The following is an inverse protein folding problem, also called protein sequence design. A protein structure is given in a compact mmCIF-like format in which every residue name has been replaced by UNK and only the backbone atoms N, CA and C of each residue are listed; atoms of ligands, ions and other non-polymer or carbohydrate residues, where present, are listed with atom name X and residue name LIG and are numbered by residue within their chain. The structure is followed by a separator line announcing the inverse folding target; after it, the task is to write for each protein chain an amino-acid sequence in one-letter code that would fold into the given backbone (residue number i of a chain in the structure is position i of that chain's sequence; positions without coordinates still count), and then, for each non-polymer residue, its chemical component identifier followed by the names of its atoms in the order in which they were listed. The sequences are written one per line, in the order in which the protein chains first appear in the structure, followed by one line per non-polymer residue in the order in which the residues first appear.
data_IF_762420464987
#
_entry.id   IF_762420464987
#
_cell.length_a   1.000
_cell.length_b   1.000
_cell.length_c   1.000
_cell.angle_alpha   90.00
_cell.angle_beta   90.00
_cell.angle_gamma   90.00
#
_symmetry.space_group_name_H-M   'P 1'
#
loop_
_entity.id
_entity.type
_entity.pdbx_description
1 polymer ?
#
# COMPACT_ATOMS: atom_id res chain seq x y z
N UNK A 1 -5.60 1.55 -30.82
CA UNK A 1 -4.82 0.56 -30.29
C UNK A 1 -4.70 -0.76 -30.92
N UNK A 2 -5.80 -1.68 -30.75
CA UNK A 2 -5.12 -3.05 -31.39
C UNK A 2 -5.09 -3.11 -32.68
N UNK A 3 -5.15 -1.86 -33.71
CA UNK A 3 -4.67 -2.23 -35.13
C UNK A 3 -3.61 -2.01 -35.26
N UNK A 4 -2.59 -1.33 -34.29
CA UNK A 4 -1.19 -0.63 -34.15
C UNK A 4 -0.49 -1.84 -33.41
N UNK A 5 -0.91 -2.83 -33.23
CA UNK A 5 0.16 -4.14 -32.69
C UNK A 5 -0.03 -4.50 -31.13
N UNK A 6 -1.07 -3.47 -30.84
CA UNK A 6 -0.94 -3.35 -28.92
C UNK A 6 -2.03 -4.09 -28.82
N UNK A 7 -0.98 -5.08 -27.54
CA UNK A 7 -2.27 -5.89 -27.00
C UNK A 7 -2.46 -5.71 -25.23
N UNK A 8 -3.94 -5.24 -25.28
CA UNK A 8 -4.38 -4.92 -23.90
C UNK A 8 -4.11 -6.11 -22.50
N UNK A 9 -3.54 -5.60 -21.38
CA UNK A 9 -3.61 -6.77 -20.40
C UNK A 9 -5.24 -7.57 -19.93
N UNK A 10 -5.30 -8.57 -19.58
CA UNK A 10 -6.30 -9.31 -19.03
C UNK A 10 -6.66 -8.60 -17.41
N UNK A 11 -5.25 -8.95 -17.23
CA UNK A 11 -5.15 -8.26 -15.39
C UNK A 11 -5.68 -6.70 -15.18
N UNK A 12 -5.32 -5.70 -16.35
CA UNK A 12 -5.35 -4.93 -16.38
C UNK A 12 -6.26 -3.92 -17.45
N UNK A 13 -6.99 -4.04 -18.41
CA UNK A 13 -7.65 -3.27 -19.12
C UNK A 13 -7.04 -2.01 -19.87
N UNK A 14 -7.02 -1.28 -19.02
CA UNK A 14 -6.00 0.30 -18.72
C UNK A 14 -4.54 0.36 -19.48
N UNK A 15 -3.94 -0.91 -19.43
CA UNK A 15 -2.57 -1.16 -19.44
C UNK A 15 -2.50 -2.12 -20.97
N UNK A 16 -1.78 -1.67 -21.96
CA UNK A 16 -1.46 -2.10 -23.47
C UNK A 16 -0.18 -2.28 -23.32
N UNK A 17 0.06 -3.55 -23.99
CA UNK A 17 2.05 -3.63 -24.18
C UNK A 17 1.86 -3.66 -25.69
N UNK A 18 3.27 -3.48 -26.33
CA UNK A 18 3.66 -3.84 -27.48
C UNK A 18 5.02 -4.11 -27.65
N UNK A 19 5.50 -5.46 -28.28
CA UNK A 19 6.62 -5.89 -27.41
C UNK A 19 7.34 -6.33 -28.95
N UNK A 20 8.55 -6.29 -29.27
CA UNK A 20 9.52 -7.00 -30.09
C UNK A 20 10.37 -7.92 -29.60
N UNK A 21 11.18 -8.45 -30.44
CA UNK A 21 12.25 -9.24 -29.85
C UNK A 21 13.82 -8.47 -28.79
N UNK A 22 13.75 -7.15 -29.12
CA UNK A 22 14.53 -6.32 -28.06
C UNK A 22 13.67 -5.21 -27.37
N UNK A 23 12.73 -5.00 -28.02
CA UNK A 23 11.89 -3.43 -27.70
C UNK A 23 10.74 -3.52 -26.87
N UNK A 24 10.48 -3.30 -25.58
CA UNK A 24 9.18 -3.37 -25.08
C UNK A 24 8.75 -1.97 -24.77
N UNK A 25 7.20 -1.54 -25.20
CA UNK A 25 6.89 -0.15 -24.98
C UNK A 25 5.07 -0.75 -24.02
N UNK A 26 5.14 -0.27 -22.97
CA UNK A 26 3.94 -0.19 -22.32
C UNK A 26 3.93 0.98 -21.96
N UNK A 27 1.84 1.17 -22.26
CA UNK A 27 1.20 2.16 -22.13
C UNK A 27 0.76 2.37 -21.59
N UNK A 28 0.24 3.04 -20.29
CA UNK A 28 -1.08 2.73 -19.41
C UNK A 28 -1.90 3.85 -19.81
N UNK A 29 -3.37 4.09 -19.78
CA UNK A 29 -4.65 5.29 -19.86
C UNK A 29 -5.13 5.11 -18.69
N UNK A 30 -4.88 6.52 -18.46
CA UNK A 30 -5.79 7.15 -16.83
C UNK A 30 -6.75 8.26 -17.67
N UNK A 31 -8.27 8.27 -17.89
CA UNK A 31 -8.79 8.90 -18.11
C UNK A 31 -8.20 9.74 -19.92
N UNK A 32 -7.77 10.90 -19.80
CA UNK A 32 -7.40 11.82 -20.59
C UNK A 32 -5.44 11.60 -20.77
N UNK A 33 -4.98 11.00 -19.40
CA UNK A 33 -3.52 10.67 -19.46
C UNK A 33 -3.04 9.59 -19.66
N UNK A 34 -1.85 9.75 -21.17
CA UNK A 34 -1.39 8.56 -20.86
C UNK A 34 -0.02 8.40 -20.63
N UNK A 35 0.50 7.20 -19.89
CA UNK A 35 1.97 7.10 -19.50
C UNK A 35 2.25 6.00 -20.15
N UNK A 36 3.65 6.58 -20.93
CA UNK A 36 4.49 5.51 -21.87
C UNK A 36 5.63 5.05 -21.24
N UNK A 37 6.27 3.85 -21.42
CA UNK A 37 7.58 3.26 -20.69
C UNK A 37 7.92 2.76 -22.09
N UNK A 38 9.07 2.80 -22.00
CA UNK A 38 9.95 2.07 -23.64
C UNK A 38 11.84 1.95 -23.30
N UNK A 39 12.08 0.85 -23.35
CA UNK A 39 13.35 0.91 -23.20
C UNK A 39 14.23 1.07 -24.55
N UNK A 40 13.48 2.18 -25.67
CA UNK A 40 13.99 2.74 -26.85
C UNK A 40 13.42 3.78 -27.54
N UNK A 41 14.25 5.24 -27.67
CA UNK A 41 14.13 6.31 -27.81
C UNK A 41 12.52 6.29 -29.04
N UNK A 42 13.81 5.63 -29.74
CA UNK A 42 13.24 6.00 -31.35
C UNK A 42 11.70 5.33 -31.38
N UNK A 43 11.55 4.10 -30.78
CA UNK A 43 10.46 3.11 -30.78
C UNK A 43 9.15 3.87 -30.29
N UNK A 44 9.78 4.85 -28.81
CA UNK A 44 8.99 5.87 -27.87
C UNK A 44 8.52 7.20 -28.49
N UNK A 45 9.20 7.74 -29.76
CA UNK A 45 8.80 8.58 -30.47
C UNK A 45 8.05 8.36 -31.35
N UNK A 46 8.36 7.05 -32.34
CA UNK A 46 7.19 6.87 -33.56
C UNK A 46 5.64 6.11 -32.47
N UNK A 47 6.15 5.73 -31.07
CA UNK A 47 4.57 5.16 -30.23
C UNK A 47 3.61 6.73 -30.47
N UNK A 48 4.78 7.97 -29.98
CA UNK A 48 3.93 8.87 -29.62
C UNK A 48 3.46 9.63 -30.99
N UNK A 49 4.23 9.60 -32.05
CA UNK A 49 4.04 10.19 -33.51
C UNK A 49 2.11 9.41 -33.58
N UNK A 50 2.56 7.75 -33.64
CA UNK A 50 1.59 7.39 -34.29
C UNK A 50 0.21 7.72 -33.00
N UNK A 51 0.81 8.00 -32.21
CA UNK A 51 -0.81 8.56 -30.97
C UNK A 51 -1.58 9.51 -31.36
N UNK A 52 -0.62 10.98 -31.94
CA UNK A 52 -0.85 12.01 -31.64
C UNK A 52 -1.58 12.09 -33.42
N UNK A 53 -1.26 11.47 -34.32
CA UNK A 53 -1.78 11.30 -35.06
C UNK A 53 -3.60 10.94 -35.66
N UNK A 54 -4.06 10.14 -34.36
CA UNK A 54 -5.11 9.76 -33.88
C UNK A 54 -6.11 10.40 -32.91
N UNK A 55 -5.24 10.86 -32.21
CA UNK A 55 -5.80 11.47 -30.80
C UNK A 55 -4.82 13.09 -30.86
N UNK A 56 -5.91 13.86 -30.44
CA UNK A 56 -5.85 15.15 -29.60
C UNK A 56 -4.92 14.81 -28.25
N UNK A 57 -3.46 15.21 -28.72
CA UNK A 57 -2.60 15.10 -27.28
C UNK A 57 -1.35 15.65 -27.08
N UNK A 58 -1.09 16.35 -26.18
CA UNK A 58 0.43 16.67 -26.12
C UNK A 58 1.55 15.83 -25.65
N UNK A 59 2.70 15.90 -25.87
CA UNK A 59 3.97 15.42 -25.28
C UNK A 59 4.27 16.46 -24.47
N UNK A 60 4.05 15.63 -22.60
CA UNK A 60 4.58 16.51 -21.42
C UNK A 60 6.05 16.40 -21.49
N UNK A 61 6.66 15.67 -21.84
CA UNK A 61 8.08 15.21 -21.93
C UNK A 61 8.42 13.92 -21.15
N UNK A 62 9.26 13.92 -20.33
CA UNK A 62 9.53 13.47 -19.21
C UNK A 62 8.70 13.35 -18.05
N UNK A 63 8.13 12.23 -17.61
CA UNK A 63 6.95 12.01 -16.08
C UNK A 63 7.73 12.99 -15.41
N UNK A 64 7.57 13.69 -14.84
CA UNK A 64 7.45 14.54 -13.65
C UNK A 64 6.03 14.48 -12.62
N UNK A 65 5.15 14.36 -13.11
CA UNK A 65 3.91 14.37 -12.83
C UNK A 65 2.70 13.39 -12.83
N UNK A 66 2.02 12.60 -12.33
CA UNK A 66 1.02 11.85 -13.09
C UNK A 66 -0.18 11.91 -11.87
N UNK A 67 -1.69 12.56 -11.84
CA UNK A 67 -2.65 11.68 -10.98
C UNK A 67 -2.32 12.49 -9.49
N UNK A 68 -1.56 13.96 -9.54
CA UNK A 68 -1.15 14.77 -8.30
C UNK A 68 -0.23 14.19 -7.46
N UNK A 69 0.48 13.25 -8.49
CA UNK A 69 1.99 12.39 -7.68
C UNK A 69 3.23 13.23 -8.63
N UNK A 70 3.69 13.25 -7.89
CA UNK A 70 5.09 14.00 -8.29
C UNK A 70 6.55 12.71 -8.77
N UNK A 71 6.82 12.91 -9.56
CA UNK A 71 8.30 12.14 -9.62
C UNK A 71 9.36 11.86 -10.16
N UNK A 72 10.60 11.91 -9.53
CA UNK A 72 12.04 12.25 -10.43
C UNK A 72 12.20 11.62 -10.66
N UNK A 73 13.11 11.30 -11.64
CA UNK A 73 13.63 10.18 -12.13
C UNK A 73 15.17 10.50 -12.57
N UNK A 74 15.99 9.74 -11.47
CA UNK A 74 17.06 9.86 -12.18
C UNK A 74 17.88 8.55 -12.51
N UNK A 75 18.21 8.64 -13.93
CA UNK A 75 18.54 7.62 -14.67
C UNK A 75 19.98 7.50 -15.25
N UNK A 76 20.87 8.41 -14.40
CA UNK A 76 22.16 8.15 -13.86
C UNK A 76 22.46 7.43 -12.75
N UNK A 77 21.50 7.38 -11.84
CA UNK A 77 21.66 6.99 -10.30
C UNK A 77 20.69 5.79 -10.01
N UNK A 78 20.36 5.46 -11.29
CA UNK A 78 19.39 4.28 -11.24
C UNK A 78 18.03 4.01 -10.43
N UNK A 79 17.74 5.56 -10.07
CA UNK A 79 16.47 5.14 -9.35
C UNK A 79 15.28 6.38 -9.47
N UNK A 80 14.20 5.89 -9.39
CA UNK A 80 12.66 6.95 -9.47
C UNK A 80 12.20 6.99 -8.14
N UNK A 81 11.69 8.49 -7.27
CA UNK A 81 11.09 8.78 -6.54
C UNK A 81 9.99 9.87 -7.05
N UNK A 82 8.89 8.72 -5.95
CA UNK A 82 7.08 9.12 -6.15
C UNK A 82 6.90 9.79 -5.08
N UNK A 83 6.51 11.02 -4.53
CA UNK A 83 6.14 12.07 -3.59
C UNK A 83 4.98 12.85 -4.02
N UNK A 84 4.47 13.41 -2.78
CA UNK A 84 3.64 14.38 -2.63
C UNK A 84 3.42 15.17 -2.33
N UNK A 85 4.82 15.98 -2.08
CA UNK A 85 5.35 17.06 -1.12
C UNK A 85 4.39 18.51 -0.97
N UNK A 86 4.41 18.42 -2.28
CA UNK A 86 3.68 19.63 -2.36
C UNK A 86 1.43 19.64 -2.01
N UNK A 87 1.17 18.80 -2.26
CA UNK A 87 0.27 18.48 -1.48
C UNK A 87 0.32 18.29 0.09
N UNK A 88 1.10 17.90 0.87
CA UNK A 88 1.63 17.77 2.19
C UNK A 88 1.38 19.26 2.74
N UNK A 89 2.17 20.06 1.93
CA UNK A 89 2.33 21.43 2.05
C UNK A 89 0.83 22.53 1.91
N UNK A 90 0.27 21.99 1.14
CA UNK A 90 -1.18 22.87 0.74
C UNK A 90 -2.40 22.20 1.62
N UNK A 91 -1.90 20.76 2.46
CA UNK A 91 -3.15 20.32 3.16
C UNK A 91 -2.65 20.53 4.67
N UNK A 92 -1.28 20.80 5.00
CA UNK A 92 -0.93 21.57 6.46
C UNK A 92 -1.39 22.87 6.53
N UNK A 93 -1.17 23.72 5.39
CA UNK A 93 -1.84 25.16 5.34
C UNK A 93 -3.31 25.39 5.49
N UNK A 94 -3.81 24.36 4.54
CA UNK A 94 -5.20 24.22 4.65
C UNK A 94 -6.04 24.27 6.22
N UNK A 95 -4.88 23.53 6.73
CA UNK A 95 -5.36 23.07 8.39
C UNK A 95 -4.73 23.64 9.54
N UNK A 96 -4.41 25.05 8.88
CA UNK A 96 -3.45 25.61 10.18
C UNK A 96 -2.79 24.47 10.84
N UNK A 97 -1.70 24.13 10.32
CA UNK A 97 -1.00 23.08 11.03
C UNK A 97 0.57 23.14 10.74
N UNK A 98 0.82 24.17 9.64
CA UNK A 98 2.14 24.31 8.81
C UNK A 98 3.32 25.29 9.99
N UNK A 99 2.94 25.66 10.77
CA UNK A 99 3.61 25.71 11.98
C UNK A 99 3.49 24.92 13.26
N UNK A 100 3.14 24.15 13.05
CA UNK A 100 3.27 22.92 14.27
C UNK A 100 4.36 22.24 14.56
N UNK A 101 4.17 21.89 16.08
CA UNK A 101 6.16 20.95 16.01
C UNK A 101 5.85 19.40 15.90
N UNK A 102 6.79 19.21 14.84
CA UNK A 102 6.86 17.73 14.15
C UNK A 102 6.55 16.49 15.09
N UNK A 103 6.19 15.72 14.76
CA UNK A 103 6.10 14.51 15.89
C UNK A 103 7.39 13.02 14.80
N UNK A 104 7.43 12.16 15.37
CA UNK A 104 8.18 11.05 14.80
C UNK A 104 7.07 9.87 14.38
N UNK A 105 6.42 9.32 15.02
CA UNK A 105 5.05 8.75 15.09
C UNK A 105 3.90 8.99 14.45
N UNK A 106 2.72 8.79 13.45
CA UNK A 106 1.10 8.97 13.28
C UNK A 106 0.39 8.99 14.28
N UNK A 107 0.57 8.08 15.26
CA UNK A 107 0.06 7.82 16.60
C UNK A 107 0.65 7.50 17.79
N UNK A 108 0.19 7.76 18.98
CA UNK A 108 1.15 7.36 20.73
C UNK A 108 0.96 5.83 20.51
N UNK A 109 1.69 4.96 21.43
CA UNK A 109 2.10 3.87 21.92
C UNK A 109 0.62 3.56 22.65
N UNK A 110 0.23 2.45 22.27
CA UNK A 110 -0.86 1.92 23.26
C UNK A 110 -1.80 2.74 23.69
N UNK A 111 -2.57 2.67 22.24
CA UNK A 111 -3.76 3.52 22.20
C UNK A 111 -5.09 2.96 22.80
N UNK A 112 -5.51 3.05 24.09
CA UNK A 112 -6.65 2.48 24.42
C UNK A 112 -8.01 3.37 24.08
N UNK A 113 -8.86 2.52 23.32
CA UNK A 113 -10.18 3.25 23.10
C UNK A 113 -10.82 3.80 24.22
N UNK A 114 -10.82 5.02 24.32
CA UNK A 114 -11.93 5.61 25.54
C UNK A 114 -13.26 4.81 25.87
N UNK A 115 -13.44 4.24 26.84
CA UNK A 115 -14.50 3.64 26.87
C UNK A 115 -16.00 4.76 26.07
N UNK A 116 -17.01 4.09 25.55
CA UNK A 116 -17.58 4.66 24.92
C UNK A 116 -18.09 6.34 25.40
N UNK A 117 -17.59 7.26 25.30
CA UNK A 117 -17.84 8.95 26.18
C UNK A 117 -18.83 9.61 25.52
N UNK A 118 -20.01 8.75 25.46
CA UNK A 118 -21.17 9.87 25.46
C UNK A 118 -21.00 10.74 26.43
N UNK A 119 -19.51 11.96 26.43
CA UNK A 119 -20.06 13.21 26.75
C UNK A 119 -20.72 14.01 26.31
N UNK A 120 -21.88 13.89 26.78
CA UNK A 120 -23.14 14.73 26.74
C UNK A 120 -22.74 15.81 27.09
N UNK A 121 -22.05 16.64 27.14
CA UNK A 121 -21.53 18.16 28.01
C UNK A 121 -20.57 19.23 27.07
N UNK A 122 -19.97 18.69 26.09
CA UNK A 122 -19.69 19.73 25.18
C UNK A 122 -20.72 20.89 24.54
N UNK A 123 -20.68 21.94 25.19
CA UNK A 123 -21.08 23.21 24.20
C UNK A 123 -20.75 23.24 22.78
N UNK A 124 -22.06 23.05 21.81
CA UNK A 124 -21.56 22.89 20.42
C UNK A 124 -20.64 23.98 20.30
N UNK A 125 -19.30 24.24 19.62
CA UNK A 125 -18.46 25.23 19.60
C UNK A 125 -19.16 25.56 17.82
N UNK A 126 -19.20 26.56 17.63
CA UNK A 126 -19.40 26.90 16.52
C UNK A 126 -19.26 26.79 15.25
N UNK A 127 -18.39 25.73 14.98
CA UNK A 127 -18.17 25.07 13.85
C UNK A 127 -17.69 23.73 14.24
N UNK A 128 -17.98 22.65 13.68
CA UNK A 128 -17.43 21.29 13.95
C UNK A 128 -16.13 21.12 13.32
N UNK A 129 -15.43 20.81 13.96
CA UNK A 129 -13.88 20.18 13.67
C UNK A 129 -13.73 19.92 12.62
N UNK A 130 -13.43 19.81 10.84
CA UNK A 130 -13.13 19.12 9.99
C UNK A 130 -12.88 17.91 9.46
N UNK A 131 -13.66 17.03 10.55
CA UNK A 131 -12.28 15.78 10.96
C UNK A 131 -12.56 15.03 9.40
N UNK A 132 -13.90 14.77 8.61
CA UNK A 132 -14.22 13.73 7.82
C UNK A 132 -13.45 14.52 6.35
N UNK A 133 -12.84 15.38 6.30
CA UNK A 133 -12.55 16.43 5.23
C UNK A 133 -10.90 16.17 5.36
N UNK A 134 -10.06 16.17 6.43
CA UNK A 134 -9.01 15.88 6.90
C UNK A 134 -8.98 14.45 6.43
N UNK A 135 -9.51 13.83 7.26
CA UNK A 135 -9.27 11.93 6.32
C UNK A 135 -9.70 11.83 5.03
N UNK A 136 -10.48 12.23 4.23
CA UNK A 136 -10.57 12.44 3.05
C UNK A 136 -9.08 12.87 2.27
N UNK A 137 -8.38 13.74 2.75
CA UNK A 137 -7.19 14.19 2.25
C UNK A 137 -5.88 13.12 2.38
N UNK A 138 -6.10 12.68 4.02
CA UNK A 138 -5.19 11.49 4.02
C UNK A 138 -5.14 10.27 3.50
N UNK A 139 -6.30 10.03 3.20
CA UNK A 139 -7.18 8.79 1.98
C UNK A 139 -6.23 9.04 0.96
N UNK A 140 -5.93 10.22 0.03
CA UNK A 140 -5.58 10.22 -0.83
C UNK A 140 -3.91 9.94 -0.62
N UNK A 141 -3.59 10.66 0.04
CA UNK A 141 -2.06 10.35 0.07
C UNK A 141 -1.57 8.74 0.65
N UNK A 142 -2.40 8.13 0.86
CA UNK A 142 -2.59 6.90 1.39
C UNK A 142 -2.44 5.84 0.00
N UNK A 143 -2.91 6.36 -0.94
CA UNK A 143 -3.75 5.70 -1.86
C UNK A 143 -2.09 5.47 -3.23
N UNK A 144 -1.43 7.18 -2.96
CA UNK A 144 -0.88 7.24 -4.10
C UNK A 144 0.85 7.03 -3.31
N UNK A 145 1.16 7.42 -2.13
CA UNK A 145 2.55 7.33 -1.53
C UNK A 145 2.67 7.66 -0.47
N UNK A 146 2.07 7.14 0.70
CA UNK A 146 2.12 7.56 2.06
C UNK A 146 1.48 6.07 3.12
N UNK A 147 2.04 4.73 2.38
CA UNK A 147 1.42 3.29 3.35
C UNK A 147 1.33 4.09 4.52
N UNK A 148 2.60 4.57 5.72
CA UNK A 148 2.92 4.64 7.08
C UNK A 148 2.03 5.61 7.06
N UNK A 149 0.33 6.16 6.59
CA UNK A 149 -0.64 6.63 7.24
C UNK A 149 -1.65 5.74 6.85
N UNK A 150 -1.56 4.07 6.76
CA UNK A 150 -2.65 3.48 6.67
C UNK A 150 -3.36 3.37 7.93
N UNK A 151 -2.84 2.86 8.46
CA UNK A 151 -3.30 2.25 10.18
C UNK A 151 -3.75 3.27 10.89
N UNK A 152 -3.26 4.48 11.32
CA UNK A 152 -3.66 5.62 11.75
C UNK A 152 -5.11 6.22 11.14
N UNK A 153 -5.29 6.22 9.80
CA UNK A 153 -6.33 6.66 9.11
C UNK A 153 -7.26 5.71 8.89
N UNK A 154 -6.88 4.42 9.07
CA UNK A 154 -7.80 3.39 9.32
C UNK A 154 -8.48 3.58 10.87
N UNK A 155 -7.75 3.67 11.64
CA UNK A 155 -7.96 3.44 13.17
C UNK A 155 -9.37 4.93 13.37
N UNK A 156 -8.58 5.79 13.12
CA UNK A 156 -9.20 7.28 12.73
C UNK A 156 -10.85 7.21 12.00
N UNK A 157 -10.61 6.61 11.50
CA UNK A 157 -12.31 6.56 10.29
C UNK A 157 -13.41 5.89 10.95
N UNK A 158 -12.80 5.07 11.92
CA UNK A 158 -14.34 4.45 12.72
C UNK A 158 -15.39 5.60 13.58
N UNK A 159 -14.36 6.94 14.36
CA UNK A 159 -15.20 7.87 14.65
C UNK A 159 -15.52 9.17 13.47
N UNK A 160 -16.08 9.05 12.29
CA UNK A 160 -16.50 9.76 11.71
C UNK A 160 -17.62 10.38 12.20
N UNK A 161 -18.16 9.94 12.39
CA UNK A 161 -19.76 10.27 12.84
C UNK A 161 -19.87 11.09 13.81
N UNK A 162 -19.37 10.92 14.48
CA UNK A 162 -18.74 11.62 16.39
C UNK A 162 -17.56 11.75 16.82
N UNK A 163 -16.40 12.28 16.22
CA UNK A 163 -15.25 12.25 16.98
C UNK A 163 -14.89 13.31 18.11
N UNK A 164 -14.82 12.00 19.26
CA UNK A 164 -14.28 13.01 20.78
C UNK A 164 -12.96 13.66 20.54
N UNK A 165 -12.91 14.87 22.04
CA UNK A 165 -11.86 15.18 21.38
C UNK A 165 -10.31 14.85 21.71
N UNK A 166 -10.28 13.24 22.04
CA UNK A 166 -9.05 12.58 21.80
C UNK A 166 -8.63 12.53 20.72
N UNK A 167 -9.85 12.20 20.09
CA UNK A 167 -9.91 11.44 18.35
C UNK A 167 -9.31 12.96 17.48
N UNK A 168 -9.96 13.67 18.17
CA UNK A 168 -9.56 14.95 17.05
C UNK A 168 -8.03 15.28 17.45
N UNK A 169 -6.94 14.85 18.70
CA UNK A 169 -5.79 15.24 19.29
C UNK A 169 -5.19 13.92 18.28
N UNK A 170 -5.25 13.30 18.05
CA UNK A 170 -4.79 12.52 17.30
C UNK A 170 -4.64 12.59 15.98
N UNK A 171 -5.51 13.23 15.21
CA UNK A 171 -5.82 13.21 13.94
C UNK A 171 -5.22 14.73 13.81
N UNK A 172 -4.72 15.60 14.45
CA UNK A 172 -3.53 16.86 14.67
C UNK A 172 -2.69 16.55 14.68
N UNK A 173 -2.45 15.16 15.59
CA UNK A 173 -0.87 14.34 15.83
C UNK A 173 -0.43 13.67 14.04
N UNK A 174 -1.47 13.21 13.40
CA UNK A 174 -0.85 12.59 11.99
C UNK A 174 -0.78 13.83 11.20
N UNK A 175 -1.55 15.13 11.26
CA UNK A 175 -0.74 16.26 10.79
C UNK A 175 0.52 16.81 11.19
N UNK A 176 0.45 16.67 12.37
CA UNK A 176 2.07 16.83 12.66
C UNK A 176 3.26 16.24 12.13
N UNK A 177 2.56 14.76 12.20
CA UNK A 177 3.49 13.79 11.53
C UNK A 177 3.93 14.00 10.30
N UNK A 178 3.16 14.22 9.61
CA UNK A 178 3.15 14.85 8.11
C UNK A 178 4.08 16.19 7.73
N UNK A 179 3.65 16.84 8.83
CA UNK A 179 4.52 17.95 8.66
C UNK A 179 6.25 17.62 9.59
N UNK A 180 6.41 16.62 9.74
CA UNK A 180 7.87 16.42 10.29
C UNK A 180 8.60 15.79 8.75
N UNK A 181 7.70 15.03 8.17
CA UNK A 181 7.97 13.86 7.06
C UNK A 181 7.41 14.60 5.72
N UNK A 182 7.31 15.95 5.82
CA UNK A 182 6.67 16.53 4.78
C UNK A 182 7.29 15.98 3.06
N UNK A 183 8.51 15.95 3.29
CA UNK A 183 9.64 15.46 2.20
C UNK A 183 9.78 13.94 1.91
N UNK A 184 8.90 13.11 3.13
CA UNK A 184 8.99 11.68 2.30
C UNK A 184 8.12 11.23 1.01
N UNK A 185 8.68 10.19 0.62
CA UNK A 185 8.17 9.31 -0.33
C UNK A 185 8.48 8.18 -0.56
N UNK A 186 7.95 7.26 -1.95
CA UNK A 186 8.55 6.16 -1.98
C UNK A 186 9.69 5.96 -3.08
N UNK A 187 10.91 5.83 -2.73
CA UNK A 187 11.80 5.69 -3.80
C UNK A 187 12.47 4.43 -4.42
N UNK A 188 12.09 4.23 -5.56
CA UNK A 188 12.57 2.76 -5.99
C UNK A 188 13.91 2.72 -6.67
N UNK A 189 14.63 2.49 -6.03
CA UNK A 189 16.29 1.47 -6.64
C UNK A 189 16.25 0.17 -6.90
N UNK A 190 17.11 -0.02 -8.10
CA UNK A 190 17.64 -1.72 -8.15
C UNK A 190 18.49 -1.29 -7.67
N UNK A 191 18.74 -2.58 -6.92
CA UNK A 191 19.97 -2.92 -5.80
C UNK A 191 20.32 -4.30 -6.84
N UNK A 192 21.41 -4.42 -6.91
CA UNK A 192 22.59 -5.32 -7.23
C UNK A 192 22.19 -6.44 -7.09
N UNK A 193 22.07 -6.73 -5.67
CA UNK A 193 21.82 -7.87 -4.57
C UNK A 193 20.21 -8.23 -4.78
N UNK A 194 19.12 -7.56 -5.20
CA UNK A 194 17.91 -7.78 -5.59
C UNK A 194 17.70 -8.02 -6.80
N UNK A 195 17.32 -9.10 -7.13
CA UNK A 195 17.00 -9.76 -8.50
C UNK A 195 15.58 -8.48 -9.37
N UNK A 196 15.58 -7.83 -10.60
CA UNK A 196 14.56 -7.35 -10.55
C UNK A 196 13.35 -8.31 -10.86
N UNK A 197 13.17 -9.81 -10.36
CA UNK A 197 11.95 -10.74 -10.47
C UNK A 197 11.81 -11.04 -8.63
N UNK A 198 11.87 -9.87 -7.80
CA UNK A 198 11.80 -10.06 -6.75
C UNK A 198 10.59 -9.49 -6.02
N UNK A 199 9.09 -10.38 -6.12
CA UNK A 199 8.20 -9.26 -5.48
C UNK A 199 7.92 -9.90 -4.06
N UNK A 200 8.13 -9.49 -3.35
CA UNK A 200 8.30 -10.05 -1.52
C UNK A 200 6.76 -9.29 -0.86
N UNK A 201 5.87 -10.32 -0.17
CA UNK A 201 4.86 -9.40 0.41
C UNK A 201 5.20 -10.06 1.64
N UNK A 202 4.38 -8.98 2.63
CA UNK A 202 4.54 -9.05 4.33
C UNK A 202 3.07 -9.12 4.30
N UNK A 203 2.70 -10.08 5.17
CA UNK A 203 1.09 -9.77 6.00
C UNK A 203 1.48 -9.65 8.09
N UNK A 204 0.66 -9.55 8.41
CA UNK A 204 0.30 -9.31 9.60
C UNK A 204 -0.75 -9.38 10.09
N UNK A 205 -1.35 -9.26 11.27
CA UNK A 205 -2.68 -9.35 12.09
C UNK A 205 -2.80 -8.63 13.32
N UNK A 206 -3.93 -7.69 13.89
CA UNK A 206 -3.63 -7.14 15.33
C UNK A 206 -5.15 -7.79 15.54
N UNK A 207 -5.19 -9.36 16.28
CA UNK A 207 -5.82 -9.78 16.57
C UNK A 207 -7.00 -9.44 17.69
N UNK A 208 -8.30 -9.41 17.00
CA UNK A 208 -9.12 -8.91 18.34
C UNK A 208 -8.79 -7.50 18.63
N UNK A 209 -8.35 -6.58 18.47
CA UNK A 209 -7.75 -5.12 18.38
C UNK A 209 -8.89 -4.29 18.27
N UNK A 210 -10.07 -4.16 17.58
CA UNK A 210 -11.20 -3.34 17.52
C UNK A 210 -11.48 -3.73 19.39
N UNK A 211 -11.49 -2.94 20.15
CA UNK A 211 -12.28 -3.22 21.66
C UNK A 211 -13.85 -3.73 21.33
N UNK A 212 -14.43 -2.53 20.88
CA UNK A 212 -15.60 -2.68 20.21
C UNK A 212 -16.67 -3.70 19.85
N UNK A 213 -16.01 -4.12 18.39
CA UNK A 213 -16.38 -5.60 17.69
C UNK A 213 -15.81 -6.79 18.14
N UNK A 214 -14.39 -6.43 18.38
CA UNK A 214 -13.56 -7.67 18.42
C UNK A 214 -13.56 -8.33 17.25
N UNK A 215 -13.43 -7.73 16.29
CA UNK A 215 -12.59 -7.76 14.82
C UNK A 215 -11.15 -7.42 14.57
N UNK A 216 -11.09 -8.29 14.11
CA UNK A 216 -9.27 -7.90 14.08
C UNK A 216 -9.05 -7.19 12.68
N UNK A 217 -7.66 -6.64 12.75
CA UNK A 217 -7.03 -5.52 11.83
C UNK A 217 -5.98 -6.58 10.89
N UNK A 218 -6.49 -6.74 9.27
CA UNK A 218 -5.26 -7.51 8.76
C UNK A 218 -4.80 -6.05 8.27
N UNK A 219 -3.15 -6.54 7.68
CA UNK A 219 -2.61 -5.69 6.92
C UNK A 219 -1.94 -6.47 6.11
N UNK A 220 -1.20 -6.14 4.99
CA UNK A 220 -0.37 -6.33 4.21
C UNK A 220 0.73 -5.31 3.20
N UNK A 221 2.07 -5.57 2.57
CA UNK A 221 2.51 -5.05 1.94
C UNK A 221 3.26 -5.54 0.80
N UNK A 222 3.43 -5.25 -0.60
CA UNK A 222 4.06 -5.99 -1.59
C UNK A 222 5.31 -4.91 -1.66
N UNK A 223 6.26 -5.14 -2.06
CA UNK A 223 7.67 -4.71 -2.33
C UNK A 223 8.16 -4.88 -3.56
N UNK A 224 8.31 -4.20 -4.46
CA UNK A 224 9.20 -4.30 -6.16
C UNK A 224 10.39 -3.65 -5.95
N UNK A 225 11.33 -3.95 -6.50
CA UNK A 225 12.79 -3.06 -6.28
C UNK A 225 12.75 -2.04 -5.15
N UNK A 226 13.01 -3.12 -3.55
CA UNK A 226 12.93 -2.47 -2.76
C UNK A 226 12.01 -1.00 -1.95
N UNK A 227 11.19 -0.83 -2.61
CA UNK A 227 9.77 -0.19 -2.21
C UNK A 227 8.53 -0.52 -2.47
N UNK A 228 7.72 -0.27 -1.29
CA UNK A 228 6.23 -0.47 -1.62
C UNK A 228 5.36 -0.30 -2.78
N UNK A 229 4.64 -1.22 -3.53
CA UNK A 229 4.15 -1.01 -4.64
C UNK A 229 2.45 -1.28 -4.38
N UNK A 230 1.76 -2.31 -3.52
CA UNK A 230 0.89 -2.46 -2.85
C UNK A 230 0.93 -2.76 -1.56
N UNK A 231 -0.49 -1.88 -0.98
CA UNK A 231 -0.17 -2.24 0.53
C UNK A 231 -1.69 -2.07 0.80
N UNK A 232 -2.11 -2.49 2.25
CA UNK A 232 -3.66 -2.65 2.76
C UNK A 232 -3.74 -2.56 4.01
N UNK A 233 -4.28 -1.55 4.70
CA UNK A 233 -4.87 -2.02 6.33
C UNK A 233 -6.70 -2.14 6.36
N UNK A 234 -6.81 -3.49 6.60
CA UNK A 234 -8.38 -3.32 6.64
C UNK A 234 -9.04 -4.41 7.52
N UNK A 235 -9.87 -4.00 8.12
CA UNK A 235 -10.51 -4.52 9.23
C UNK A 235 -11.66 -5.79 9.11
N UNK A 236 -11.08 -6.41 9.35
CA UNK A 236 -12.04 -8.34 9.13
C UNK A 236 -13.22 -8.32 9.19
N UNK A 237 -14.18 -8.70 8.00
CA UNK A 237 -15.43 -8.54 8.36
C UNK A 237 -15.87 -9.64 9.19
N UNK A 238 -15.27 -10.97 9.89
CA UNK A 238 -15.90 -11.98 11.01
C UNK A 238 -14.73 -11.64 11.97
N UNK A 239 -15.27 -11.95 13.26
CA UNK A 239 -14.42 -12.27 14.45
C UNK A 239 -14.12 -13.72 14.12
N UNK A 240 -12.73 -13.55 14.26
CA UNK A 240 -11.63 -14.60 14.42
C UNK A 240 -11.47 -14.81 16.15
N UNK A 241 -11.60 -16.67 15.97
CA UNK A 241 -10.91 -17.23 17.74
C UNK A 241 -10.20 -17.31 17.85
N UNK A 242 -9.02 -16.91 17.33
CA UNK A 242 -7.81 -16.65 17.88
C UNK A 242 -6.80 -16.62 17.11
N UNK A 243 -5.18 -16.03 17.41
CA UNK A 243 -4.47 -15.35 16.24
C UNK A 243 -4.19 -16.26 15.37
N UNK A 244 -3.80 -17.84 15.38
CA UNK A 244 -3.53 -17.89 13.89
C UNK A 244 -4.78 -18.08 12.72
N UNK A 245 -5.87 -17.73 13.65
CA UNK A 245 -6.86 -17.72 12.67
C UNK A 245 -6.75 -16.27 11.68
N UNK A 246 -6.76 -15.06 12.45
CA UNK A 246 -6.83 -13.78 12.08
C UNK A 246 -5.22 -13.98 11.27
N UNK A 247 -4.61 -14.20 11.07
CA UNK A 247 -2.89 -14.23 10.72
C UNK A 247 -3.52 -15.46 9.18
N UNK A 248 -4.24 -16.23 9.77
CA UNK A 248 -4.70 -17.04 7.96
C UNK A 248 -5.78 -15.99 6.94
N UNK A 249 -6.46 -15.28 8.06
CA UNK A 249 -7.50 -14.55 7.48
C UNK A 249 -6.39 -13.17 6.73
N UNK A 250 -5.03 -12.46 6.91
CA UNK A 250 -4.09 -11.83 6.71
C UNK A 250 -3.73 -12.61 5.62
N UNK A 251 -2.98 -13.54 5.79
CA UNK A 251 -2.20 -14.19 4.65
C UNK A 251 -3.44 -14.43 3.29
N UNK A 252 -4.33 -14.80 3.30
CA UNK A 252 -5.68 -14.80 2.72
C UNK A 252 -5.42 -13.68 1.61
N UNK A 253 -5.61 -12.37 2.29
CA UNK A 253 -5.98 -10.81 2.09
C UNK A 253 -5.04 -10.89 1.02
N UNK A 254 -3.37 -11.08 1.24
CA UNK A 254 -2.11 -10.78 0.94
C UNK A 254 -1.96 -11.67 -0.76
N UNK A 255 -2.59 -13.00 -0.25
CA UNK A 255 -2.21 -13.84 -1.47
C UNK A 255 -2.84 -13.65 -2.75
N UNK A 256 -4.19 -12.96 -2.22
CA UNK A 256 -4.90 -12.44 -3.54
C UNK A 256 -4.71 -11.39 -4.16
N UNK A 257 -4.11 -10.37 -3.30
CA UNK A 257 -3.30 -9.47 -4.08
C UNK A 257 -1.99 -9.72 -4.94
N UNK A 258 -1.19 -10.33 -4.20
CA UNK A 258 0.58 -10.86 -4.67
C UNK A 258 -0.02 -11.61 -6.10
N UNK A 259 -1.57 -12.19 -6.07
CA UNK A 259 -1.57 -13.51 -7.24
C UNK A 259 -1.67 -12.20 -8.19
N UNK A 260 -2.73 -11.46 -8.27
CA UNK A 260 -2.90 -10.22 -9.26
C UNK A 260 -1.65 -9.33 -9.64
N UNK A 261 -1.13 -9.11 -8.58
CA UNK A 261 0.45 -8.33 -8.97
C UNK A 261 1.55 -9.20 -9.79
N UNK A 262 1.16 -10.44 -9.57
CA UNK A 262 2.24 -11.72 -10.14
C UNK A 262 1.56 -11.57 -11.66
N UNK A 263 0.28 -12.02 -11.74
CA UNK A 263 -0.26 -11.88 -13.21
C UNK A 263 -0.10 -10.66 -14.21
N UNK A 264 -0.67 -9.45 -13.40
CA UNK A 264 -0.08 -8.04 -14.30
C UNK A 264 1.29 -8.07 -14.31
N UNK A 265 2.47 -8.16 -13.32
CA UNK A 265 3.48 -7.96 -14.22
C UNK A 265 4.25 -9.00 -14.78
N UNK A 266 3.75 -10.42 -14.66
CA UNK A 266 4.22 -11.49 -15.92
C UNK A 266 3.37 -11.16 -17.17
N UNK A 267 2.18 -10.18 -16.82
CA UNK A 267 1.45 -10.06 -18.49
C UNK A 267 2.00 -9.06 -18.91
N UNK A 268 3.44 -8.32 -18.10
CA UNK A 268 4.13 -6.88 -18.89
C UNK A 268 4.94 -7.80 -20.01
N UNK A 269 5.50 -8.92 -20.28
CA UNK A 269 6.55 -9.82 -20.29
C UNK A 269 8.02 -9.29 -19.59
N UNK A 270 7.79 -8.28 -18.72
CA UNK A 270 9.33 -7.43 -18.11
C UNK A 270 10.25 -8.26 -17.28
N UNK A 271 8.73 -8.93 -16.09
CA UNK A 271 9.38 -9.54 -15.23
C UNK A 271 8.48 -10.88 -14.89
N UNK A 272 9.12 -11.61 -14.50
CA UNK A 272 8.82 -12.97 -14.33
C UNK A 272 8.90 -13.58 -12.99
N UNK A 273 7.92 -14.20 -12.40
CA UNK A 273 7.79 -14.54 -10.64
C UNK A 273 7.23 -15.47 -10.72
N UNK A 274 8.27 -16.46 -10.78
CA UNK A 274 7.97 -17.99 -11.03
C UNK A 274 7.23 -18.49 -9.80
N UNK A 275 7.85 -18.20 -8.43
CA UNK A 275 6.99 -17.90 -6.95
C UNK A 275 6.75 -17.01 -6.03
N UNK A 276 5.88 -17.14 -5.49
CA UNK A 276 5.43 -15.61 -5.42
C UNK A 276 5.79 -15.73 -3.27
N UNK A 277 6.61 -14.72 -2.96
CA UNK A 277 7.18 -14.76 -1.27
C UNK A 277 6.28 -14.30 -0.85
N UNK A 278 5.28 -14.88 0.31
CA UNK A 278 4.56 -14.09 1.32
C UNK A 278 5.57 -14.29 2.60
N UNK A 279 5.85 -12.82 3.77
CA UNK A 279 6.56 -13.36 4.57
C UNK A 279 5.00 -13.31 5.70
N UNK A 280 5.43 -14.07 6.93
CA UNK A 280 4.11 -14.09 8.15
C UNK A 280 4.82 -14.14 9.39
N UNK A 281 4.69 -13.97 10.37
CA UNK A 281 5.46 -14.17 11.69
C UNK A 281 5.04 -15.14 12.52
N UNK A 282 3.52 -15.50 12.52
CA UNK A 282 3.24 -17.11 12.64
C UNK A 282 3.00 -18.11 12.20
N UNK A 283 3.98 -18.83 12.93
CA UNK A 283 4.82 -20.25 12.08
C UNK A 283 3.27 -21.19 12.46
N UNK A 284 2.60 -21.26 13.33
CA UNK A 284 1.00 -22.03 13.81
C UNK A 284 0.14 -21.56 12.28
N UNK A 285 0.15 -20.47 11.43
CA UNK A 285 -0.81 -20.22 10.52
C UNK A 285 0.18 -20.78 9.41
N UNK A 286 1.35 -20.63 9.10
CA UNK A 286 2.30 -21.14 8.31
C UNK A 286 2.55 -22.83 7.56
N UNK A 287 1.84 -23.58 9.10
CA UNK A 287 1.90 -24.77 9.08
C UNK A 287 0.67 -25.28 8.92
N UNK A 288 -0.53 -24.31 9.36
CA UNK A 288 -2.05 -24.90 8.46
C UNK A 288 -1.91 -24.82 7.41
N UNK A 289 -1.44 -23.75 6.69
CA UNK A 289 -1.44 -23.92 5.04
C UNK A 289 -0.55 -25.20 4.33
N UNK A 290 0.48 -25.66 4.93
CA UNK A 290 1.08 -26.83 4.67
C UNK A 290 0.42 -28.13 5.18
N UNK A 291 -0.31 -28.14 6.15
CA UNK A 291 -0.77 -29.67 6.94
C UNK A 291 -2.63 -29.65 5.89
N UNK A 292 -2.54 -30.61 5.40
CA UNK A 292 -3.88 -31.40 4.80
C UNK A 292 -4.83 -31.52 6.32
N UNK A 293 -4.11 -31.84 7.46
CA UNK A 293 -4.95 -32.17 8.51
C UNK A 293 -6.29 -31.10 9.13
N UNK A 294 -7.66 -31.21 8.78
CA UNK A 294 -8.59 -30.39 9.25
C UNK A 294 -8.61 -30.38 10.61
N UNK A 295 -8.91 -29.40 11.39
CA UNK A 295 -9.01 -29.42 12.91
C UNK A 295 -10.61 -28.63 12.95
N UNK A 296 -11.44 -29.32 14.13
CA UNK A 296 -12.43 -28.41 14.17
C UNK A 296 -12.67 -26.53 14.42
N UNK A 297 -11.47 -26.49 14.90
CA UNK A 297 -11.31 -25.25 15.03
C UNK A 297 -10.71 -24.26 14.11
N UNK A 298 -10.99 -24.55 12.25
CA UNK A 298 -10.97 -24.08 11.72
C UNK A 298 -11.89 -24.25 10.13
N UNK A 299 -12.93 -24.75 10.96
CA UNK A 299 -14.29 -25.24 10.10
C UNK A 299 -14.97 -23.33 9.66
N UNK A 300 -14.66 -22.39 10.03
CA UNK A 300 -15.45 -21.07 9.81
C UNK A 300 -14.26 -20.70 8.64
N UNK A 301 -13.00 -20.96 8.09
CA UNK A 301 -12.13 -20.45 7.35
C UNK A 301 -11.71 -21.67 6.58
N UNK A 302 -12.44 -22.32 6.17
CA UNK A 302 -12.57 -23.60 5.47
C UNK A 302 -11.62 -23.01 3.74
N UNK A 303 -12.80 -22.29 3.34
CA UNK A 303 -12.85 -21.84 1.72
C UNK A 303 -10.75 -21.27 1.99
N UNK A 304 -10.81 -20.68 2.64
CA UNK A 304 -9.53 -19.72 2.61
C UNK A 304 -8.34 -20.73 3.02
N UNK A 305 -8.51 -21.93 4.16
CA UNK A 305 -7.84 -22.71 3.82
C UNK A 305 -7.19 -23.16 2.86
N UNK A 306 -8.25 -23.82 2.29
CA UNK A 306 -8.42 -24.60 0.61
C UNK A 306 -7.62 -23.39 -0.06
N UNK A 307 -7.77 -22.60 -0.54
CA UNK A 307 -7.49 -21.24 -1.14
C UNK A 307 -5.42 -21.71 -1.07
N UNK A 308 -5.48 -21.15 0.08
CA UNK A 308 -3.97 -21.19 0.45
C UNK A 308 -2.91 -22.44 0.16
N UNK A 309 -3.73 -23.52 0.61
CA UNK A 309 -3.34 -24.63 0.42
C UNK A 309 -2.96 -25.54 -1.05
N UNK A 310 -4.04 -25.15 -1.88
CA UNK A 310 -4.07 -25.16 -3.67
C UNK A 310 -2.60 -24.53 -3.72
N UNK A 311 -2.52 -23.03 -3.40
CA UNK A 311 -1.45 -22.38 -4.15
C UNK A 311 0.08 -22.48 -3.92
N UNK A 312 0.42 -23.14 -2.45
CA UNK A 312 1.35 -24.27 -1.83
C UNK A 312 1.65 -25.66 -2.73
N UNK A 313 0.73 -26.39 -2.88
CA UNK A 313 0.63 -27.25 -3.12
C UNK A 313 1.48 -27.62 -4.95
N UNK A 314 0.39 -26.11 -5.86
CA UNK A 314 0.82 -26.32 -7.11
C UNK A 314 2.41 -25.50 -7.41
N UNK A 315 2.92 -25.12 -6.34
CA UNK A 315 4.26 -24.41 -6.00
C UNK A 315 4.37 -22.92 -6.26
N UNK A 316 2.85 -22.19 -6.65
CA UNK A 316 2.83 -20.76 -7.30
C UNK A 316 2.77 -20.46 -5.90
N UNK A 317 3.25 -20.37 -4.37
CA UNK A 317 3.48 -19.35 -3.58
C UNK A 317 4.59 -19.99 -2.19
N UNK A 318 5.32 -19.20 -1.61
CA UNK A 318 6.47 -19.90 -1.03
C UNK A 318 6.27 -19.15 0.21
N UNK A 319 5.99 -19.46 1.09
CA UNK A 319 5.25 -18.92 2.46
C UNK A 319 6.67 -18.84 3.68
N UNK A 320 6.86 -18.27 4.17
CA UNK A 320 8.38 -17.93 4.71
C UNK A 320 8.15 -17.33 6.28
N UNK A 321 8.89 -17.98 7.26
CA UNK A 321 8.26 -17.42 8.60
C UNK A 321 9.51 -16.02 8.57
N UNK A 322 8.90 -14.89 9.31
CA UNK A 322 9.87 -13.55 9.51
C UNK A 322 9.64 -12.92 11.10
N UNK A 323 10.85 -13.00 11.43
CA UNK A 323 10.55 -12.67 13.08
C UNK A 323 10.11 -10.85 13.18
N UNK A 324 9.48 -11.10 14.29
CA UNK A 324 8.82 -9.52 14.48
C UNK A 324 9.07 -8.39 14.06
N UNK A 325 10.65 -8.26 14.92
CA UNK A 325 11.27 -7.55 14.50
C UNK A 325 11.70 -6.97 12.83
N UNK A 326 11.54 -8.10 12.07
CA UNK A 326 11.66 -7.71 10.41
C UNK A 326 9.88 -8.02 9.77
N UNK A 327 9.22 -7.98 10.59
CA UNK A 327 7.86 -7.99 9.52
C UNK A 327 7.41 -6.37 9.37
N UNK A 328 7.12 -5.97 8.68
CA UNK A 328 7.10 -5.16 7.73
C UNK A 328 5.96 -4.87 7.46
N UNK A 329 4.76 -5.50 7.46
CA UNK A 329 3.53 -5.09 7.83
C UNK A 329 3.06 -4.62 8.96
N UNK A 330 3.69 -4.47 9.90
CA UNK A 330 3.32 -4.09 11.58
C UNK A 330 2.80 -3.38 11.74
N UNK A 331 3.29 -1.84 10.98
CA UNK A 331 2.99 -0.44 10.86
C UNK A 331 1.59 -0.45 10.25
N UNK A 332 0.97 -1.32 9.44
CA UNK A 332 -0.41 -1.31 9.37
C UNK A 332 -1.60 -1.84 9.85
N UNK A 333 -1.03 -2.68 11.31
CA UNK A 333 -2.29 -3.15 11.82
C UNK A 333 -1.68 -2.54 13.09
N UNK A 334 -0.71 -1.60 13.58
CA UNK A 334 -0.53 -1.12 15.28
C UNK A 334 0.09 -0.42 15.24
N UNK A 335 -0.06 0.49 16.53
CA UNK A 335 1.17 1.24 16.12
C UNK A 335 2.19 1.10 17.17
N UNK A 336 3.11 1.64 16.30
CA UNK A 336 4.42 1.16 16.76
C UNK A 336 5.17 2.61 17.62
N UNK A 337 6.60 1.94 18.04
CA UNK A 337 7.37 3.22 18.59
C UNK A 337 8.33 3.87 17.38
N UNK A 338 8.79 4.60 18.23
CA UNK A 338 9.37 5.14 16.81
C UNK A 338 10.58 4.87 15.93
N UNK A 339 10.97 3.65 16.46
CA UNK A 339 12.42 2.94 16.12
C UNK A 339 11.74 1.90 14.91
N UNK A 340 11.18 0.92 15.27
CA UNK A 340 10.03 0.06 14.46
C UNK A 340 9.32 1.02 12.98
N UNK A 341 8.49 2.09 13.43
CA UNK A 341 8.06 3.15 12.80
C UNK A 341 9.02 3.14 11.44
N UNK A 342 10.11 3.68 12.06
CA UNK A 342 11.24 4.01 11.17
C UNK A 342 11.49 3.14 10.28
N UNK A 343 11.96 2.24 10.78
CA UNK A 343 12.27 0.77 10.29
C UNK A 343 11.65 0.00 9.10
N UNK A 344 10.09 0.54 9.63
CA UNK A 344 8.88 -0.45 8.67
C UNK A 344 9.02 1.04 7.28
N UNK A 345 9.03 2.22 7.17
CA UNK A 345 9.01 3.67 6.54
C UNK A 345 10.26 3.19 5.45
N UNK A 346 11.91 2.75 5.99
CA UNK A 346 12.76 2.81 5.46
C UNK A 346 12.82 1.69 4.38
N UNK A 347 12.15 0.13 5.01
CA UNK A 347 12.24 -0.72 4.65
C UNK A 347 11.16 -1.25 3.13
N UNK A 348 10.32 -0.12 3.76
CA UNK A 348 9.06 0.33 2.52
C UNK A 348 9.57 1.21 1.65
N UNK A 349 11.39 1.32 1.46
CA UNK A 349 11.16 2.73 0.23
C UNK A 349 10.48 3.92 0.83
N UNK A 350 10.19 4.56 1.70
CA UNK A 350 9.65 5.56 2.55
C UNK A 350 10.57 6.21 3.08
N UNK A 351 11.00 7.41 2.16
CA UNK A 351 12.25 8.19 2.79
C UNK A 351 12.20 9.70 2.31
N UNK A 352 12.86 10.30 3.22
CA UNK A 352 13.72 11.87 2.41
C UNK A 352 13.75 11.61 1.04
N UNK A 353 12.88 12.66 0.52
CA UNK A 353 13.49 12.68 -1.04
C UNK A 353 14.11 14.32 -1.40
#
# INVERSE_FOLDING_TARGET
MLQRGYLRLQSDPNIYRRHTASIFLLLAIYVDDILLLCNDNTALSQAKQELCQTFSMTDMGSLQYCLGIQVDQHPVDGYISMHQSSYVHALLTKFHMEASKGVATPLPLNLKMPPNQQDSSASPSSTPYPYANILGCLRYLIICTRPDLCYATNYLSRFLQHPGAVQIQHLKRVLRYLRHTSNYGLLYKADSNTPSNTLIGYSDADWGGDEQTKQSLSGFTYLLSNAAISWQSKKEEHVTLFSTEAEYVSMTLALKEGMWLKTLLEETQLVQIPKLTLHCDNMSAIMLASNLKDSEKTKNIALKLQFIRELVADDSVHLQHVGTDSQWADFLTKSLNKLKDYECCKHLGICPI
#
